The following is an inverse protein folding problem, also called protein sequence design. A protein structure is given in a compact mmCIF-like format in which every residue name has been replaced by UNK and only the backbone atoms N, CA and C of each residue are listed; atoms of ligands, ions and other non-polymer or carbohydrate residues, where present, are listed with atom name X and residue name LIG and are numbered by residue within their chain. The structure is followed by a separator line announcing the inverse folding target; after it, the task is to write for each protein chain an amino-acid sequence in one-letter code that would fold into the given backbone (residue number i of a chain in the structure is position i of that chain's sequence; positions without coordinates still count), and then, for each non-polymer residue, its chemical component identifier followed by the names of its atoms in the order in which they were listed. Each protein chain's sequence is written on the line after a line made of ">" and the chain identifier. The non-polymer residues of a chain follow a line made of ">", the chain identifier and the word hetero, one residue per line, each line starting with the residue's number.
data_IF_849408975337
#
_entry.id   IF_849408975337
#
_cell.length_a   1.000
_cell.length_b   1.000
_cell.length_c   1.000
_cell.angle_alpha   90.00
_cell.angle_beta   90.00
_cell.angle_gamma   90.00
#
_symmetry.space_group_name_H-M   'P 1'
#
loop_
_entity.id
_entity.type
_entity.pdbx_description
1 polymer ?
#
# COMPACT_ATOMS: atom_id res chain seq x y z
N UNK A 1 -13.67 7.91 -6.23
CA UNK A 1 -12.72 6.84 -5.82
C UNK A 1 -11.56 8.20 -5.73
N UNK A 2 -10.35 7.29 -5.16
CA UNK A 2 -9.41 7.68 -4.53
C UNK A 2 -8.26 8.45 -5.62
N UNK A 3 -7.43 9.41 -4.80
CA UNK A 3 -6.91 10.13 -5.21
C UNK A 3 -5.16 10.36 -5.49
N UNK A 4 -4.36 10.57 -6.34
CA UNK A 4 -2.85 10.31 -6.02
C UNK A 4 -2.82 11.43 -4.39
N UNK A 5 -3.39 12.15 -3.99
CA UNK A 5 -3.14 12.74 -2.76
C UNK A 5 -3.60 11.58 -1.67
N UNK A 6 -4.68 10.62 -1.75
CA UNK A 6 -4.69 9.83 -0.94
C UNK A 6 -3.77 8.86 -0.53
N UNK A 7 -2.78 8.55 -1.43
CA UNK A 7 -2.06 7.57 -1.87
C UNK A 7 -1.03 7.55 -0.59
N UNK A 8 -0.13 8.43 0.19
CA UNK A 8 0.43 8.50 1.53
C UNK A 8 -0.55 8.34 2.44
N UNK A 9 -1.68 8.27 2.54
CA UNK A 9 -2.30 8.25 3.91
C UNK A 9 -3.03 6.60 4.09
N UNK A 10 -3.29 5.69 2.45
CA UNK A 10 -3.10 4.77 2.01
C UNK A 10 -2.25 3.42 2.70
N UNK A 11 -1.32 4.20 1.85
CA UNK A 11 0.48 3.45 2.73
C UNK A 11 0.34 3.49 4.15
N UNK A 12 -0.02 4.44 4.37
CA UNK A 12 0.35 4.61 6.44
C UNK A 12 -0.55 3.80 7.05
N UNK A 13 -1.98 3.68 6.39
CA UNK A 13 -2.88 2.82 6.95
C UNK A 13 -3.32 1.35 6.93
N UNK A 14 -2.15 0.95 5.52
CA UNK A 14 -2.05 -0.60 5.55
C UNK A 14 -0.53 -1.45 6.13
N UNK A 15 0.19 -0.62 6.34
CA UNK A 15 1.18 -0.34 7.32
C UNK A 15 0.76 -0.76 8.69
N UNK A 16 -0.13 0.39 9.63
CA UNK A 16 -0.27 0.78 10.78
C UNK A 16 -1.81 -0.44 11.22
N UNK A 17 -1.98 -0.76 10.06
CA UNK A 17 -3.46 -1.37 10.71
C UNK A 17 -3.29 -2.65 10.98
N UNK A 18 -3.22 -3.67 12.48
CA UNK A 18 -2.58 -4.82 12.80
C UNK A 18 -3.78 -5.54 12.33
N UNK A 19 -4.28 -5.77 11.51
CA UNK A 19 -5.31 -6.95 10.55
C UNK A 19 -4.52 -7.32 9.24
N UNK A 20 -3.58 -5.89 8.64
CA UNK A 20 -2.91 -6.01 8.02
C UNK A 20 -1.91 -6.62 7.80
N UNK A 21 -0.83 -6.13 8.78
CA UNK A 21 -0.01 -6.60 9.34
C UNK A 21 0.46 -8.47 8.97
N UNK A 22 -0.14 -8.97 8.85
CA UNK A 22 -0.01 -10.65 8.69
C UNK A 22 -0.35 -10.84 7.09
N UNK A 23 -1.03 -9.94 6.32
CA UNK A 23 -1.08 -10.29 4.89
C UNK A 23 0.10 -9.68 4.54
N UNK A 24 0.62 -8.47 4.66
CA UNK A 24 1.61 -8.11 4.49
C UNK A 24 3.09 -8.90 4.52
N UNK A 25 3.14 -9.53 6.16
CA UNK A 25 3.93 -10.60 6.07
C UNK A 25 3.94 -11.96 5.46
N UNK A 26 3.23 -11.94 4.85
CA UNK A 26 2.94 -13.40 4.00
C UNK A 26 3.30 -13.22 2.41
N UNK A 27 3.52 -11.38 2.14
CA UNK A 27 4.18 -11.26 0.74
C UNK A 27 5.44 -11.93 0.58
N UNK A 28 6.15 -12.15 -0.65
CA UNK A 28 7.01 -13.17 -1.24
C UNK A 28 8.32 -11.92 -1.34
N UNK A 29 7.92 -10.54 -1.08
CA UNK A 29 9.04 -9.76 -0.89
C UNK A 29 8.80 -8.66 0.33
N UNK A 30 9.80 -8.09 0.34
CA UNK A 30 9.49 -7.24 2.10
C UNK A 30 8.55 -6.14 1.37
N UNK A 31 7.35 -5.90 2.59
CA UNK A 31 6.48 -4.96 2.37
C UNK A 31 7.09 -3.81 3.01
N UNK A 32 7.82 -3.06 1.94
CA UNK A 32 8.41 -1.76 2.48
C UNK A 32 7.36 -0.29 2.05
N UNK A 33 7.88 0.50 3.14
CA UNK A 33 7.03 1.80 2.62
C UNK A 33 6.69 1.85 1.26
N UNK A 34 7.59 1.96 0.40
CA UNK A 34 8.10 2.73 -0.72
C UNK A 34 7.39 1.28 -1.79
N UNK A 35 7.13 0.49 -1.73
CA UNK A 35 7.00 -0.74 -2.48
C UNK A 35 5.43 -0.66 -2.31
N UNK A 36 4.63 -0.41 -1.42
CA UNK A 36 3.12 -0.51 -0.94
C UNK A 36 2.41 1.23 -1.54
N UNK A 37 3.62 1.89 -1.47
CA UNK A 37 2.88 3.01 -2.03
C UNK A 37 2.94 2.84 -3.85
N UNK A 38 4.28 2.46 -4.36
CA UNK A 38 4.15 2.44 -5.46
C UNK A 38 3.05 1.37 -6.01
N UNK A 39 2.73 0.32 -5.42
CA UNK A 39 1.41 -0.54 -5.74
C UNK A 39 0.44 0.17 -5.94
N UNK A 40 -0.31 1.33 -4.54
CA UNK A 40 -0.93 1.78 -5.04
C UNK A 40 -1.20 3.10 -6.15
N UNK A 41 -0.13 4.01 -6.39
CA UNK A 41 0.19 5.19 -7.45
C UNK A 41 0.26 4.08 -9.22
N UNK A 42 0.79 2.61 -8.85
CA UNK A 42 0.52 1.67 -10.39
C UNK A 42 -1.35 1.47 -10.33
N UNK A 43 -1.96 1.29 -9.52
CA UNK A 43 -3.40 1.04 -9.43
C UNK A 43 -4.50 2.04 -9.52
N UNK A 44 -4.22 3.17 -9.60
CA UNK A 44 -4.47 4.56 -9.78
C UNK A 44 -4.19 5.09 -11.22
N UNK A 45 -3.15 4.49 -12.14
CA UNK A 45 -3.12 4.67 -13.49
C UNK A 45 -4.17 3.44 -14.35
N UNK A 46 -4.85 3.93 -15.13
CA UNK A 46 -5.41 2.61 -15.76
C UNK A 46 -4.35 2.22 -16.61
N UNK A 47 -4.71 0.84 -16.66
CA UNK A 47 -3.70 0.42 -17.61
C UNK A 47 -4.18 0.79 -19.40
#
# INVERSE_FOLDING_TARGET
>A
GFKDSDVEKLTKLAMETPSLGLLLSMAPIKAEKEVIERIYRNSLRKM
#
